data_IF_580447000387
#
_entry.id   IF_580447000387
#
_cell.length_a   1.000
_cell.length_b   1.000
_cell.length_c   1.000
_cell.angle_alpha   90.00
_cell.angle_beta   90.00
_cell.angle_gamma   90.00
#
_symmetry.space_group_name_H-M   'P 1'
#
loop_
_entity.id
_entity.type
_entity.pdbx_description
1 polymer ?
#
# COMPACT_ATOMS: atom_id res chain seq x y z
N UNK A 1 3.87 -1.47 -6.53
CA UNK A 1 2.26 -2.55 -6.24
C UNK A 1 1.05 -1.57 -6.05
N UNK A 2 1.06 -0.49 -5.50
CA UNK A 2 0.12 0.10 -5.28
C UNK A 2 -1.02 0.59 -6.29
N UNK A 3 -0.38 1.25 -7.86
CA UNK A 3 -1.34 0.72 -8.99
C UNK A 3 -2.41 -0.88 -8.99
N UNK A 4 -1.36 -1.01 -9.20
CA UNK A 4 -2.01 -2.61 -9.63
C UNK A 4 -2.74 -3.15 -9.17
N UNK A 5 -2.58 -3.13 -7.44
CA UNK A 5 -3.35 -3.68 -6.37
C UNK A 5 -4.35 -2.33 -6.02
N UNK A 6 -5.23 -1.34 -6.95
CA UNK A 6 -5.84 -0.35 -6.86
C UNK A 6 -6.94 -0.86 -6.55
N UNK A 7 -7.26 -1.52 -7.61
CA UNK A 7 -8.81 -2.32 -7.56
C UNK A 7 -9.29 -2.98 -6.85
N UNK A 8 -8.02 -4.05 -6.05
CA UNK A 8 -8.45 -4.54 -5.02
C UNK A 8 -8.69 -3.82 -3.07
N UNK A 9 -7.33 -2.33 -3.38
CA UNK A 9 -7.41 -1.86 -2.09
C UNK A 9 -8.74 -0.83 -2.15
N UNK A 10 -9.39 -0.38 -0.98
CA UNK A 10 -10.26 0.30 -0.47
C UNK A 10 -9.89 2.47 -0.31
N UNK A 11 -8.67 2.07 -1.46
CA UNK A 11 -7.88 3.38 -1.35
C UNK A 11 -8.79 4.16 -2.38
N UNK A 12 -8.89 5.96 -1.98
CA UNK A 12 -9.48 7.21 -2.81
C UNK A 12 -8.48 7.38 -3.94
N UNK A 13 -7.15 7.73 -3.89
CA UNK A 13 -5.90 7.48 -4.51
C UNK A 13 -4.74 6.66 -4.50
N UNK A 14 -4.11 6.94 -5.32
CA UNK A 14 -2.62 6.12 -5.55
C UNK A 14 -1.73 6.40 -3.90
N UNK A 15 -2.08 7.74 -3.61
CA UNK A 15 -0.94 7.84 -1.96
C UNK A 15 -1.88 7.36 -1.05
N UNK A 16 -3.47 7.14 -0.76
CA UNK A 16 -3.77 6.41 -0.04
C UNK A 16 -3.71 4.54 0.13
N UNK A 17 -3.46 4.10 -1.10
CA UNK A 17 -3.23 2.88 -1.28
C UNK A 17 -1.75 2.86 -0.92
N UNK A 18 -0.81 3.33 -1.49
CA UNK A 18 1.02 3.19 -0.88
C UNK A 18 0.52 3.09 0.46
N UNK A 19 0.21 3.97 1.36
CA UNK A 19 -0.10 3.84 3.01
C UNK A 19 -0.53 3.14 3.34
N UNK A 20 -1.58 2.07 2.62
CA UNK A 20 -2.22 0.95 3.55
C UNK A 20 -1.27 -0.46 3.32
N UNK A 21 -0.24 -0.28 2.07
CA UNK A 21 0.80 -1.79 1.46
C UNK A 21 1.73 -1.14 2.51
N UNK A 22 2.21 0.31 3.13
CA UNK A 22 3.47 0.75 4.03
C UNK A 22 3.13 0.01 5.69
N UNK A 23 1.50 0.07 5.54
CA UNK A 23 1.43 -0.40 6.92
C UNK A 23 1.67 -1.69 6.89
N UNK A 24 1.49 -2.53 5.96
CA UNK A 24 1.35 -3.79 6.02
C UNK A 24 3.20 -4.37 6.23
N UNK A 25 3.57 -4.02 5.07
CA UNK A 25 5.29 -4.08 5.10
C UNK A 25 5.74 -3.36 6.25
N UNK A 26 5.22 -2.32 6.86
CA UNK A 26 6.30 -2.56 8.44
C UNK A 26 5.77 -3.24 8.93
N UNK A 27 4.53 -3.87 8.93
CA UNK A 27 3.94 -4.99 10.37
C UNK A 27 4.69 -6.40 10.23
N UNK A 28 5.09 -6.89 8.82
CA UNK A 28 6.04 -7.72 8.28
C UNK A 28 7.25 -7.04 8.60
N UNK A 29 7.78 -6.17 9.05
CA UNK A 29 9.30 -6.07 8.83
C UNK A 29 10.45 -5.43 7.81
N UNK A 30 9.59 -5.26 6.83
CA UNK A 30 10.02 -5.31 5.56
C UNK A 30 10.17 -3.20 5.36
N UNK A 31 11.70 -3.04 5.15
CA UNK A 31 11.51 -1.72 4.17
C UNK A 31 11.27 -1.42 3.19
N UNK A 32 10.50 -0.48 3.04
CA UNK A 32 9.51 0.13 1.53
C UNK A 32 10.65 1.34 1.27
N UNK A 33 10.91 1.15 -0.01
CA UNK A 33 12.31 1.97 -0.56
C UNK A 33 11.89 2.87 -1.71
#
# INVERSE_FOLDING_TARGET
>A
IAETKMRDLNAKNIEGAMLQIEGTARSMGIEVV
#
